data_IF_738200920481
#
_entry.id   IF_738200920481
#
_cell.length_a   1.000
_cell.length_b   1.000
_cell.length_c   1.000
_cell.angle_alpha   90.00
_cell.angle_beta   90.00
_cell.angle_gamma   90.00
#
_symmetry.space_group_name_H-M   'P 1'
#
loop_
_entity.id
_entity.type
_entity.pdbx_description
1 polymer ?
#
# COMPACT_ATOMS: atom_id res chain seq x y z
N UNK A 1 11.80 -27.46 15.77
CA UNK A 1 12.23 -26.19 15.61
C UNK A 1 12.04 -25.91 14.30
N UNK A 2 11.10 -25.59 14.09
CA UNK A 2 10.54 -25.07 12.30
C UNK A 2 9.84 -23.98 12.31
N UNK A 3 10.54 -22.88 11.61
CA UNK A 3 9.69 -21.50 11.65
C UNK A 3 8.65 -21.38 11.08
N UNK A 4 7.77 -20.94 11.82
CA UNK A 4 6.48 -19.84 11.87
C UNK A 4 6.70 -18.41 11.51
N UNK A 5 7.05 -18.20 9.91
CA UNK A 5 6.80 -16.85 9.99
C UNK A 5 5.83 -16.77 8.82
N UNK A 6 4.43 -17.22 8.59
CA UNK A 6 3.88 -15.36 8.11
C UNK A 6 2.64 -15.27 7.94
N UNK A 7 1.88 -14.61 8.64
CA UNK A 7 0.75 -13.33 9.29
C UNK A 7 0.13 -12.92 7.75
N UNK A 8 0.67 -13.34 6.23
CA UNK A 8 0.39 -12.39 5.42
C UNK A 8 -0.75 -13.65 4.31
N UNK A 9 -1.57 -13.34 4.57
CA UNK A 9 -2.59 -14.24 3.43
C UNK A 9 -2.96 -13.84 2.04
N UNK A 10 -2.52 -14.46 0.98
CA UNK A 10 -2.41 -14.04 -0.11
C UNK A 10 -2.88 -14.90 -0.94
N UNK A 11 -4.36 -13.95 -1.47
CA UNK A 11 -5.48 -14.71 -2.84
C UNK A 11 -6.11 -13.63 -3.80
N UNK A 12 -6.16 -14.48 -4.65
CA UNK A 12 -6.68 -13.97 -6.10
C UNK A 12 -8.21 -13.58 -5.99
N UNK A 13 -8.64 -12.48 -6.67
CA UNK A 13 -9.95 -11.59 -6.69
C UNK A 13 -10.28 -11.32 -8.08
N UNK A 14 -10.88 -12.00 -8.78
CA UNK A 14 -11.53 -11.10 -10.11
C UNK A 14 -12.29 -9.80 -10.00
N UNK A 15 -12.82 -9.33 -8.79
CA UNK A 15 -13.32 -8.28 -8.40
C UNK A 15 -12.53 -7.27 -7.81
N UNK A 16 -12.54 -6.22 -8.41
CA UNK A 16 -11.78 -4.54 -7.84
C UNK A 16 -11.62 -4.07 -6.62
N UNK A 17 -10.73 -3.64 -6.04
CA UNK A 17 -10.80 -3.09 -4.45
C UNK A 17 -11.80 -1.72 -4.42
N UNK A 18 -12.18 -1.76 -3.47
CA UNK A 18 -14.08 -0.95 -2.89
C UNK A 18 -13.41 0.46 -3.14
N UNK A 19 -12.89 0.29 -1.99
CA UNK A 19 -12.75 1.89 -1.44
C UNK A 19 -11.94 2.93 -2.91
N UNK A 20 -10.34 2.23 -3.00
CA UNK A 20 -9.50 2.91 -3.71
C UNK A 20 -8.59 2.51 -4.91
N UNK A 21 -8.11 2.68 -5.79
CA UNK A 21 -7.41 2.19 -6.44
C UNK A 21 -6.16 3.67 -7.48
N UNK A 22 -5.19 3.69 -7.54
CA UNK A 22 -4.01 4.33 -7.75
C UNK A 22 -3.37 3.55 -9.10
N UNK A 23 -3.30 4.17 -10.40
CA UNK A 23 -2.53 3.73 -11.28
C UNK A 23 -1.82 4.53 -11.54
N UNK A 24 -0.47 3.88 -11.46
CA UNK A 24 0.81 4.73 -11.73
C UNK A 24 1.61 4.26 -13.23
N UNK A 25 1.53 5.10 -13.75
CA UNK A 25 1.15 4.86 -15.24
C UNK A 25 3.09 4.37 -15.65
N UNK A 26 4.00 5.27 -15.01
CA UNK A 26 5.75 4.99 -15.50
C UNK A 26 6.64 4.77 -14.35
N UNK A 27 5.67 3.12 -13.79
CA UNK A 27 6.62 3.11 -12.65
C UNK A 27 7.94 2.56 -12.73
N UNK A 28 8.63 2.30 -13.94
CA UNK A 28 9.94 2.00 -14.35
C UNK A 28 10.61 2.58 -13.79
N UNK A 29 10.28 4.47 -14.73
CA UNK A 29 10.60 5.71 -14.41
C UNK A 29 11.05 6.14 -13.43
N UNK A 30 10.25 5.37 -12.04
CA UNK A 30 10.50 6.15 -10.46
C UNK A 30 11.44 5.36 -10.51
N UNK A 31 11.78 3.88 -10.44
CA UNK A 31 13.33 3.55 -10.15
C UNK A 31 14.21 3.85 -10.88
N UNK A 32 14.19 4.27 -12.17
CA UNK A 32 15.03 5.10 -13.06
C UNK A 32 16.03 6.27 -12.64
N UNK A 33 14.88 6.85 -11.91
CA UNK A 33 15.41 8.04 -11.38
C UNK A 33 15.28 8.23 -10.06
N UNK A 34 15.35 7.37 -9.22
CA UNK A 34 15.80 7.05 -8.02
C UNK A 34 14.97 7.75 -7.22
N UNK A 35 13.74 7.67 -7.68
CA UNK A 35 12.81 8.14 -6.93
C UNK A 35 12.24 7.68 -5.22
N UNK A 36 12.29 8.04 -4.51
CA UNK A 36 12.48 7.48 -3.13
C UNK A 36 11.18 6.84 -2.47
N UNK A 37 10.11 8.09 -2.52
CA UNK A 37 8.46 7.43 -2.82
C UNK A 37 7.56 8.13 -3.71
N UNK A 38 6.66 7.44 -4.10
CA UNK A 38 5.19 8.07 -4.74
C UNK A 38 3.97 8.13 -3.69
N UNK A 39 3.08 8.98 -3.48
CA UNK A 39 2.24 9.46 -2.75
C UNK A 39 1.20 9.13 -3.87
N UNK A 40 -0.08 8.74 -3.15
CA UNK A 40 -1.55 8.86 -4.10
C UNK A 40 -2.16 10.05 -3.79
N UNK A 41 -3.20 10.33 -4.75
CA UNK A 41 -4.25 11.20 -3.59
C UNK A 41 -5.02 10.88 -3.10
N UNK A 42 -5.76 11.73 -2.14
CA UNK A 42 -6.26 11.27 -1.03
C UNK A 42 -7.49 10.50 -0.77
N UNK A 43 -8.43 9.57 -0.07
CA UNK A 43 -9.77 8.98 -0.26
C UNK A 43 -10.51 8.65 1.05
N UNK A 44 -11.61 8.54 1.05
CA UNK A 44 -12.18 8.50 2.11
C UNK A 44 -12.86 7.12 2.53
N UNK A 45 -12.79 6.29 3.85
CA UNK A 45 -12.68 5.43 4.37
C UNK A 45 -13.20 5.11 5.72
N UNK A 46 -14.13 4.27 6.02
CA UNK A 46 -14.50 4.56 7.48
C UNK A 46 -14.27 5.86 8.21
N UNK A 47 -15.01 6.48 7.69
CA UNK A 47 -14.73 8.01 8.28
C UNK A 47 -13.42 8.66 8.17
N UNK A 48 -12.36 7.78 7.66
CA UNK A 48 -11.45 9.02 7.64
C UNK A 48 -10.37 9.49 6.51
N UNK A 49 -9.72 10.09 6.10
CA UNK A 49 -9.16 10.55 4.84
C UNK A 49 -7.50 9.70 5.15
N UNK A 50 -7.27 8.73 4.47
CA UNK A 50 -6.16 8.04 3.86
C UNK A 50 -5.46 8.25 2.80
N UNK A 51 -4.12 7.92 2.41
CA UNK A 51 -3.29 8.20 0.98
C UNK A 51 -2.50 6.21 1.51
N UNK A 52 -1.91 6.15 -0.05
CA UNK A 52 -1.32 4.90 -0.20
C UNK A 52 0.04 5.81 -0.35
N UNK A 53 1.40 5.51 0.66
CA UNK A 53 2.28 5.58 -0.11
C UNK A 53 3.43 4.56 -0.57
N UNK A 54 4.01 4.52 -1.50
CA UNK A 54 4.97 3.47 -2.10
C UNK A 54 6.43 4.05 -2.47
N UNK A 55 7.38 2.85 -2.34
CA UNK A 55 8.82 2.59 -2.29
C UNK A 55 8.78 1.89 -3.14
N UNK A 56 9.47 2.45 -4.84
CA UNK A 56 9.47 1.73 -5.86
C UNK A 56 10.65 1.05 -5.29
N UNK A 57 11.59 1.11 -4.76
CA UNK A 57 13.04 0.75 -4.31
C UNK A 57 13.03 0.11 -3.17
N UNK A 58 12.09 0.08 -2.25
CA UNK A 58 12.06 -0.30 -0.58
C UNK A 58 12.63 0.56 0.13
N UNK A 59 11.64 0.59 1.09
CA UNK A 59 11.57 1.97 2.39
C UNK A 59 12.97 1.82 3.06
N UNK A 60 14.29 2.34 2.37
CA UNK A 60 15.53 2.60 2.84
C UNK A 60 15.24 2.73 4.99
N UNK A 61 14.26 3.78 5.31
CA UNK A 61 14.46 4.03 6.31
C UNK A 61 14.02 2.96 8.07
N UNK A 62 13.36 1.88 7.09
CA UNK A 62 12.73 0.35 7.76
C UNK A 62 14.01 -0.74 6.94
N UNK A 63 15.00 -0.09 6.41
CA UNK A 63 16.34 -0.94 5.73
C UNK A 63 15.51 -2.46 5.00
N UNK A 64 14.18 -1.64 4.59
CA UNK A 64 14.10 -2.82 3.17
C UNK A 64 14.48 -2.28 2.07
N UNK A 65 14.75 -3.40 1.17
CA UNK A 65 15.68 -3.47 -0.59
C UNK A 65 15.01 -4.04 -1.18
N UNK A 66 15.28 -4.27 -2.39
CA UNK A 66 15.08 -5.13 -3.32
C UNK A 66 13.48 -5.64 -3.74
N UNK A 67 12.54 -5.01 -2.47
CA UNK A 67 10.99 -5.48 -3.04
C UNK A 67 10.64 -3.87 -2.91
N UNK A 68 9.33 -4.13 -3.43
CA UNK A 68 8.52 -2.68 -3.51
C UNK A 68 7.55 -2.33 -2.05
N UNK A 69 7.74 -1.11 -1.48
CA UNK A 69 7.17 -1.52 -0.19
C UNK A 69 5.84 -0.28 -0.23
N UNK A 70 4.78 -0.69 0.11
CA UNK A 70 3.69 -0.02 0.14
C UNK A 70 3.01 0.25 1.52
N UNK A 71 2.21 1.16 1.89
CA UNK A 71 1.87 1.72 3.30
C UNK A 71 0.70 2.29 2.73
N UNK A 72 -0.40 1.87 3.77
CA UNK A 72 -1.37 2.74 4.12
C UNK A 72 -1.73 3.89 4.99
N UNK A 73 -1.63 5.42 5.00
CA UNK A 73 -1.09 6.41 5.80
C UNK A 73 -2.78 6.95 5.75
N UNK A 74 -2.82 7.77 6.63
CA UNK A 74 -3.86 8.55 7.65
C UNK A 74 -3.32 10.11 7.28
N UNK A 75 -4.17 10.69 6.82
CA UNK A 75 -4.17 12.36 6.24
C UNK A 75 -4.84 13.18 7.17
N UNK A 76 -4.69 14.11 7.42
CA UNK A 76 -5.00 15.11 8.41
C UNK A 76 -4.66 14.74 9.68
N UNK A 77 -4.01 14.15 10.22
CA UNK A 77 -3.62 13.70 11.81
C UNK A 77 -3.12 14.72 12.73
N UNK A 78 -2.96 16.16 12.34
CA UNK A 78 -2.83 17.42 12.96
C UNK A 78 -4.14 17.62 13.40
N UNK A 79 -5.17 17.30 13.04
CA UNK A 79 -6.52 18.08 13.82
C UNK A 79 -6.71 17.00 14.70
N UNK A 80 -6.08 16.00 15.11
CA UNK A 80 -6.17 14.97 15.90
C UNK A 80 -5.73 14.83 17.49
N UNK A 81 -6.36 14.96 18.57
CA UNK A 81 -5.99 15.02 20.23
C UNK A 81 -5.26 14.61 20.16
N UNK A 82 -3.77 14.33 20.95
CA UNK A 82 -2.36 14.09 21.72
C UNK A 82 -3.08 12.24 22.04
N UNK A 83 -2.63 11.41 21.27
CA UNK A 83 -2.75 10.02 21.71
C UNK A 83 -3.94 9.10 20.83
N UNK A 84 -4.58 9.37 19.97
CA UNK A 84 -5.61 8.95 19.29
C UNK A 84 -4.95 7.63 18.55
N UNK A 85 -5.25 6.69 18.39
CA UNK A 85 -5.46 5.39 17.48
C UNK A 85 -6.34 5.31 16.61
N UNK A 86 -6.22 4.53 15.73
CA UNK A 86 -7.06 4.01 14.86
C UNK A 86 -6.62 2.81 14.18
N UNK A 87 -7.99 1.53 14.80
CA UNK A 87 -7.63 0.15 14.15
C UNK A 87 -7.91 0.00 12.95
N UNK A 88 -7.27 0.12 11.65
CA UNK A 88 -7.81 -0.77 10.47
C UNK A 88 -7.32 -1.78 9.99
N UNK A 89 -8.55 -2.15 9.51
CA UNK A 89 -8.26 -3.63 8.96
C UNK A 89 -8.77 -3.63 7.17
N UNK A 90 -7.12 -3.47 6.59
CA UNK A 90 -7.53 -3.84 5.32
C UNK A 90 -6.78 -4.61 4.29
N UNK A 91 -7.24 -4.58 2.94
CA UNK A 91 -6.25 -5.21 1.80
C UNK A 91 -5.67 -4.44 1.10
N UNK A 92 -4.65 -4.59 0.34
CA UNK A 92 -3.81 -4.68 -0.58
C UNK A 92 -4.56 -5.22 -2.26
N UNK A 93 -4.60 -4.87 -3.27
CA UNK A 93 -4.69 -5.16 -4.05
C UNK A 93 -3.84 -4.78 -5.64
N UNK A 94 -3.42 -5.87 -5.86
CA UNK A 94 -2.63 -5.45 -6.77
C UNK A 94 -2.68 -6.15 -8.57
N UNK A 95 -3.13 -5.53 -9.13
CA UNK A 95 -3.67 -5.81 -11.20
C UNK A 95 -2.71 -6.45 -11.52
N UNK A 96 -3.18 -7.86 -11.61
CA UNK A 96 -2.41 -8.72 -12.47
C UNK A 96 -2.71 -8.52 -14.16
N UNK A 97 -2.17 -7.54 -14.89
CA UNK A 97 -2.49 -6.61 -16.26
C UNK A 97 -2.57 -7.66 -17.37
N UNK A 98 -2.02 -9.11 -17.63
CA UNK A 98 -2.10 -10.11 -17.92
C UNK A 98 -3.12 -10.82 -18.22
N UNK A 99 -3.46 -11.22 -16.67
CA UNK A 99 -4.87 -11.98 -16.29
C UNK A 99 -5.69 -11.67 -16.24
N UNK A 100 -6.08 -9.85 -15.94
CA UNK A 100 -6.83 -9.45 -15.33
C UNK A 100 -7.73 -9.53 -14.13
N UNK A 101 -6.70 -10.03 -13.27
CA UNK A 101 -7.25 -10.07 -11.86
C UNK A 101 -6.37 -9.22 -10.77
N UNK A 102 -7.06 -9.72 -9.49
CA UNK A 102 -5.70 -9.05 -8.42
C UNK A 102 -5.60 -9.94 -7.81
N UNK A 103 -4.02 -9.75 -7.45
CA UNK A 103 -3.53 -10.50 -6.15
C UNK A 103 -3.68 -9.72 -4.68
N UNK A 104 -4.68 -10.11 -4.13
CA UNK A 104 -4.98 -9.69 -2.60
C UNK A 104 -3.53 -10.00 -1.71
N UNK A 105 -3.63 -8.97 -0.61
CA UNK A 105 -2.48 -8.67 0.34
C UNK A 105 -3.42 -8.60 1.26
N UNK A 106 -3.05 -9.50 2.62
CA UNK A 106 -3.77 -9.29 3.93
C UNK A 106 -3.36 -9.32 5.09
#
# INVERSE_FOLDING_TARGET
MGDEIDGFTRSVSEAPPTHYTVKIQSFSLLLKNSVEKYESGDFEAGGYKWKLVLYPAGNKSKNVKEHISVYLAMENTSSLQHGWEVYAVFRLFLLDQNKGNFLILQ
#
